data_IF_072650875752
#
_entry.id   IF_072650875752
#
_cell.length_a   1.000
_cell.length_b   1.000
_cell.length_c   1.000
_cell.angle_alpha   90.00
_cell.angle_beta   90.00
_cell.angle_gamma   90.00
#
_symmetry.space_group_name_H-M   'P 1'
#
loop_
_entity.id
_entity.type
_entity.pdbx_description
1 polymer ?
#
# COMPACT_ATOMS: atom_id res chain seq x y z
N UNK A 1 -10.69 6.29 -19.87
CA UNK A 1 -10.17 7.39 -18.27
C UNK A 1 -10.99 6.56 -17.07
N UNK A 2 -11.87 6.30 -16.68
CA UNK A 2 -13.00 5.50 -15.97
C UNK A 2 -12.14 4.39 -15.47
N UNK A 3 -11.62 3.65 -16.26
CA UNK A 3 -10.66 2.10 -15.97
C UNK A 3 -9.82 2.35 -15.59
N UNK A 4 -8.49 3.43 -16.38
CA UNK A 4 -7.66 3.80 -15.36
C UNK A 4 -7.89 4.38 -13.90
N UNK A 5 -8.27 4.91 -13.77
CA UNK A 5 -8.83 5.53 -12.13
C UNK A 5 -9.77 4.21 -11.59
N UNK A 6 -9.88 3.08 -12.09
CA UNK A 6 -10.50 2.21 -11.60
C UNK A 6 -9.35 0.93 -11.31
N UNK A 7 -8.46 1.00 -12.12
CA UNK A 7 -7.05 0.19 -11.66
C UNK A 7 -6.06 0.73 -10.85
N UNK A 8 -5.97 1.96 -10.93
CA UNK A 8 -4.89 2.61 -9.75
C UNK A 8 -6.51 2.49 -8.58
N UNK A 9 -7.15 3.06 -8.60
CA UNK A 9 -8.25 2.60 -7.12
C UNK A 9 -7.92 0.91 -6.51
N UNK A 10 -7.97 0.51 -7.70
CA UNK A 10 -7.94 -1.11 -7.09
C UNK A 10 -6.26 -1.38 -6.10
N UNK A 11 -5.74 -0.88 -7.10
CA UNK A 11 -4.20 -1.28 -6.65
C UNK A 11 -3.78 -0.53 -5.54
N UNK A 12 -3.90 0.50 -5.14
CA UNK A 12 -4.14 1.54 -4.06
C UNK A 12 -5.15 0.65 -2.92
N UNK A 13 -6.03 0.58 -2.81
CA UNK A 13 -7.27 -0.50 -2.17
C UNK A 13 -6.27 -1.67 -1.33
N UNK A 14 -5.86 -2.56 -2.27
CA UNK A 14 -4.92 -3.29 -2.51
C UNK A 14 -3.93 -3.22 -1.47
N UNK A 15 -3.20 -2.74 -1.78
CA UNK A 15 -2.10 -2.01 -0.92
C UNK A 15 -2.25 -1.69 0.44
N UNK A 16 -3.21 -0.88 0.34
CA UNK A 16 -3.78 -0.19 1.83
C UNK A 16 -4.26 -1.62 2.87
N UNK A 17 -5.26 -2.44 1.87
CA UNK A 17 -5.83 -4.34 2.78
C UNK A 17 -4.35 -4.83 3.13
N UNK A 18 -3.35 -4.83 2.62
CA UNK A 18 -2.09 -5.50 2.98
C UNK A 18 -1.39 -4.78 4.08
N UNK A 19 -1.56 -3.55 3.89
CA UNK A 19 -0.73 -2.91 4.53
C UNK A 19 -1.60 -3.01 6.06
N UNK A 20 -3.30 -3.01 6.49
CA UNK A 20 -3.34 -3.29 7.31
C UNK A 20 -3.34 -4.20 7.79
N UNK A 21 -3.75 -5.25 6.95
CA UNK A 21 -3.39 -7.09 7.41
C UNK A 21 -2.26 -6.76 8.48
N UNK A 22 -0.82 -6.69 7.72
CA UNK A 22 0.29 -6.49 7.96
C UNK A 22 0.93 -6.12 9.48
N UNK A 23 0.17 -4.92 9.41
CA UNK A 23 0.30 -3.74 10.74
C UNK A 23 -0.25 -4.76 11.64
N UNK A 24 -1.48 -4.87 11.39
CA UNK A 24 -2.70 -5.84 12.36
C UNK A 24 -1.69 -7.32 13.33
N UNK A 25 -0.76 -7.48 12.53
CA UNK A 25 0.25 -8.62 13.15
C UNK A 25 1.37 -8.55 13.63
N UNK A 26 1.57 -6.88 13.49
CA UNK A 26 3.14 -6.31 13.44
C UNK A 26 3.15 -5.94 14.74
N UNK A 27 4.00 -6.75 15.61
CA UNK A 27 4.45 -6.00 17.44
C UNK A 27 4.03 -5.46 17.79
N UNK A 28 3.61 -3.99 17.45
CA UNK A 28 3.31 -2.60 17.80
C UNK A 28 1.44 -2.23 18.19
N UNK A 29 1.11 -3.20 17.54
CA UNK A 29 -0.33 -3.24 17.64
C UNK A 29 -0.84 -3.33 18.96
N UNK A 30 -2.00 -1.93 19.65
CA UNK A 30 -2.39 -2.19 20.94
C UNK A 30 -2.77 -3.33 21.32
N UNK A 31 -3.54 -3.82 20.33
CA UNK A 31 -3.93 -5.55 20.44
C UNK A 31 -3.20 -6.61 20.68
N UNK A 32 -1.91 -6.83 20.54
CA UNK A 32 -0.94 -7.81 20.16
C UNK A 32 -1.83 -8.87 21.25
N UNK A 33 -1.45 -7.99 23.18
CA UNK A 33 -1.53 -8.99 24.08
C UNK A 33 -2.71 -10.08 23.63
N UNK A 34 -3.71 -9.29 23.25
CA UNK A 34 -5.32 -10.20 22.68
C UNK A 34 -5.13 -11.32 21.37
N UNK A 35 -3.65 -10.92 20.50
CA UNK A 35 -3.89 -11.87 19.51
C UNK A 35 -2.63 -13.01 19.42
N UNK A 36 -1.74 -12.85 20.29
CA UNK A 36 -0.60 -13.60 21.25
C UNK A 36 -1.03 -15.06 20.84
N UNK A 37 -1.91 -15.04 21.55
CA UNK A 37 -2.28 -17.01 21.85
C UNK A 37 -3.03 -17.99 20.65
N UNK A 38 -3.96 -16.66 19.83
CA UNK A 38 -3.87 -16.94 18.86
C UNK A 38 -2.78 -17.27 17.23
N UNK A 39 -2.29 -16.16 17.57
CA UNK A 39 -0.70 -16.14 16.81
C UNK A 39 -0.01 -17.25 17.16
N UNK A 40 0.37 -17.57 18.56
CA UNK A 40 1.39 -18.85 18.53
C UNK A 40 0.16 -20.29 18.43
N UNK A 41 -0.82 -20.14 18.55
CA UNK A 41 -1.77 -21.29 18.01
C UNK A 41 -2.01 -22.13 16.48
N UNK A 42 -1.61 -20.68 16.03
CA UNK A 42 -1.71 -20.62 14.07
C UNK A 42 -0.28 -20.20 13.33
N UNK A 43 0.89 -20.70 14.60
CA UNK A 43 1.95 -19.96 14.28
C UNK A 43 2.32 -19.84 12.99
N UNK A 44 2.20 -21.13 12.46
CA UNK A 44 3.14 -21.37 11.11
C UNK A 44 1.96 -20.48 10.09
N UNK A 45 0.75 -20.53 9.77
CA UNK A 45 -0.15 -20.17 9.02
C UNK A 45 -0.10 -17.96 9.09
N UNK A 46 0.32 -17.59 10.58
CA UNK A 46 0.89 -16.47 10.41
C UNK A 46 2.27 -16.38 10.01
N UNK A 47 3.26 -16.60 10.51
CA UNK A 47 4.30 -16.65 10.06
C UNK A 47 4.34 -16.46 8.45
N UNK A 48 3.85 -17.21 7.48
CA UNK A 48 3.84 -17.75 6.08
C UNK A 48 2.96 -16.44 5.30
N UNK A 49 1.89 -15.96 6.33
CA UNK A 49 1.23 -14.87 5.31
C UNK A 49 1.66 -13.45 5.62
N UNK A 50 2.34 -12.92 7.42
CA UNK A 50 2.60 -12.25 7.23
C UNK A 50 3.76 -11.09 6.48
N UNK A 51 5.05 -12.01 5.95
CA UNK A 51 5.76 -11.92 4.77
C UNK A 51 4.91 -11.27 3.35
N UNK A 52 4.19 -12.51 2.90
CA UNK A 52 3.38 -12.12 1.64
C UNK A 52 2.73 -11.05 1.78
N UNK A 53 2.01 -10.66 2.73
CA UNK A 53 1.10 -9.28 2.80
C UNK A 53 2.14 -7.83 2.75
N UNK A 54 3.41 -8.19 3.81
CA UNK A 54 4.48 -6.86 3.23
C UNK A 54 5.01 -6.83 2.29
N UNK A 55 5.23 -7.88 1.02
CA UNK A 55 5.66 -8.18 0.14
C UNK A 55 4.13 -7.28 -1.05
N UNK A 56 3.57 -8.21 -0.91
CA UNK A 56 2.22 -7.52 -1.52
C UNK A 56 2.30 -6.14 -1.98
N UNK A 57 1.84 -5.67 -0.45
CA UNK A 57 2.37 -4.48 0.13
C UNK A 57 2.76 -3.14 -1.23
N UNK A 58 4.39 -3.40 -0.85
CA UNK A 58 5.39 -2.83 -1.73
C UNK A 58 5.24 -3.13 -3.12
N UNK A 59 4.75 -4.35 -3.79
CA UNK A 59 4.59 -4.31 -4.95
C UNK A 59 3.68 -3.68 -5.49
N UNK A 60 2.73 -3.63 -4.83
CA UNK A 60 1.05 -3.04 -5.36
C UNK A 60 1.51 -1.44 -4.94
N UNK A 61 2.11 -1.01 -3.99
CA UNK A 61 2.31 0.28 -3.74
C UNK A 61 3.58 1.10 -4.84
N UNK A 62 4.25 0.35 -5.13
CA UNK A 62 5.67 0.94 -5.66
C UNK A 62 5.07 0.64 -7.34
N UNK A 63 4.12 -0.35 -7.81
CA UNK A 63 3.74 -0.13 -8.95
C UNK A 63 2.79 0.63 -10.19
N UNK A 64 2.44 1.76 -8.89
CA UNK A 64 1.80 3.54 -9.10
C UNK A 64 2.97 4.41 -9.74
N UNK A 65 4.54 4.01 -9.12
CA UNK A 65 5.30 5.22 -9.65
C UNK A 65 6.33 4.31 -10.69
N UNK A 66 5.81 3.45 -11.87
CA UNK A 66 6.58 2.81 -13.31
C UNK A 66 6.61 3.98 -13.85
N UNK A 67 8.01 3.93 -14.44
CA UNK A 67 8.28 5.26 -15.11
C UNK A 67 7.69 4.45 -16.88
N UNK A 68 7.97 3.37 -16.87
CA UNK A 68 7.20 2.52 -18.09
C UNK A 68 6.00 3.26 -19.24
N UNK A 69 6.29 3.41 -20.13
CA UNK A 69 5.37 4.66 -20.92
C UNK A 69 3.94 3.76 -21.30
N UNK A 70 3.85 2.46 -20.96
CA UNK A 70 2.80 1.16 -20.80
C UNK A 70 1.93 1.05 -19.52
N UNK A 71 2.76 1.69 -18.67
CA UNK A 71 2.33 0.96 -17.08
C UNK A 71 0.96 2.10 -16.81
N UNK A 72 0.35 2.25 -16.11
CA UNK A 72 -0.74 2.50 -15.53
C UNK A 72 -0.07 3.53 -14.20
N UNK A 73 0.69 4.28 -14.44
CA UNK A 73 1.14 4.95 -13.40
C UNK A 73 0.89 6.36 -12.83
N UNK A 74 0.93 6.78 -11.77
CA UNK A 74 0.35 8.47 -11.36
C UNK A 74 0.64 9.66 -12.68
N UNK A 75 2.22 9.16 -12.62
CA UNK A 75 2.35 10.45 -14.39
C UNK A 75 1.62 9.96 -15.53
N UNK A 76 1.69 8.37 -15.85
CA UNK A 76 0.47 8.09 -17.04
C UNK A 76 -0.80 9.15 -16.66
N UNK A 77 -1.40 8.93 -14.93
CA UNK A 77 -2.82 9.68 -15.15
C UNK A 77 -2.36 11.11 -15.33
N UNK A 78 -1.60 11.49 -14.75
CA UNK A 78 -1.46 13.45 -15.19
C UNK A 78 -1.62 13.45 -16.23
N UNK A 79 -1.07 12.57 -17.38
CA UNK A 79 -0.38 12.75 -18.95
C UNK A 79 -2.38 12.72 -19.25
N UNK A 80 -3.06 11.96 -19.04
CA UNK A 80 -4.45 11.18 -19.35
C UNK A 80 -5.73 12.92 -18.59
N UNK A 81 -5.49 13.23 -18.10
CA UNK A 81 -6.02 13.74 -17.39
C UNK A 81 -5.72 15.61 -18.13
N UNK A 82 -4.55 15.83 -18.10
CA UNK A 82 -4.08 16.99 -18.99
C UNK A 82 -4.86 16.98 -20.69
N UNK A 83 -4.56 15.54 -20.87
CA UNK A 83 -4.63 15.53 -22.29
C UNK A 83 -6.62 15.88 -22.68
N UNK A 84 -7.30 15.03 -21.64
CA UNK A 84 -9.02 15.12 -21.67
C UNK A 84 -9.73 16.57 -21.54
N UNK A 85 -8.86 17.52 -20.06
CA UNK A 85 -9.03 18.71 -20.10
C UNK A 85 -8.47 19.76 -20.51
N UNK A 86 -7.39 19.95 -21.17
CA UNK A 86 -7.30 20.81 -21.70
C UNK A 86 -6.42 21.03 -21.08
N UNK A 87 -6.08 21.16 -19.82
CA UNK A 87 -5.84 21.83 -18.31
C UNK A 87 -4.99 21.14 -17.56
N UNK A 88 -3.66 22.12 -17.52
CA UNK A 88 -2.39 21.20 -16.52
C UNK A 88 -3.04 20.89 -15.22
N UNK A 89 -2.85 19.78 -14.50
CA UNK A 89 -3.50 18.93 -13.41
C UNK A 89 -1.84 19.46 -12.56
N UNK A 90 -2.38 19.84 -11.25
CA UNK A 90 -1.34 20.26 -10.26
C UNK A 90 -2.24 19.83 -8.72
N UNK A 91 -1.91 18.70 -7.67
CA UNK A 91 -2.13 18.77 -6.35
C UNK A 91 -2.31 19.68 -5.40
N UNK A 92 -2.58 20.45 -4.67
CA UNK A 92 -2.98 21.68 -4.09
C UNK A 92 -2.66 20.81 -2.26
N UNK A 93 -2.93 19.43 -2.18
CA UNK A 93 -2.52 18.68 -0.62
C UNK A 93 -1.25 17.98 -0.76
N UNK A 94 -0.77 18.23 -1.74
CA UNK A 94 0.57 16.97 -2.05
C UNK A 94 1.91 18.02 -2.85
N UNK A 95 2.80 17.80 -2.26
CA UNK A 95 4.03 17.68 -3.61
C UNK A 95 4.06 16.61 -4.62
N UNK A 96 4.21 16.36 -6.02
CA UNK A 96 4.01 15.48 -5.65
C UNK A 96 5.24 15.03 -6.60
N UNK A 97 6.19 16.33 -6.66
CA UNK A 97 7.94 15.58 -7.17
C UNK A 97 8.61 15.13 -5.89
N UNK A 98 8.12 15.67 -4.72
CA UNK A 98 8.68 14.89 -3.66
C UNK A 98 7.86 13.02 -3.47
N UNK A 99 6.81 13.43 -3.26
CA UNK A 99 5.98 11.57 -3.37
C UNK A 99 6.50 11.05 -4.72
N UNK A 100 6.81 11.30 -5.66
CA UNK A 100 7.37 11.03 -6.97
C UNK A 100 8.83 10.16 -6.70
N UNK A 101 9.67 10.79 -6.41
CA UNK A 101 10.87 10.65 -5.08
C UNK A 101 10.63 9.74 -4.68
N UNK A 102 10.02 9.96 -3.49
CA UNK A 102 10.11 8.76 -2.49
C UNK A 102 9.46 7.49 -3.18
N UNK A 103 8.47 7.31 -3.78
CA UNK A 103 7.86 6.61 -4.60
C UNK A 103 8.64 5.38 -5.71
N UNK A 104 9.80 6.46 -6.10
CA UNK A 104 10.85 5.76 -7.03
C UNK A 104 11.74 4.67 -6.24
N UNK A 105 12.00 5.42 -5.07
CA UNK A 105 13.27 4.35 -3.94
C UNK A 105 12.28 3.14 -3.78
N UNK A 106 10.73 3.16 -3.64
CA UNK A 106 10.13 1.91 -3.48
C UNK A 106 10.00 1.26 -4.49
N UNK A 107 9.66 2.00 -5.87
CA UNK A 107 9.90 1.08 -7.09
C UNK A 107 11.17 0.58 -7.32
N UNK A 108 12.59 0.86 -6.78
CA UNK A 108 13.73 0.47 -7.06
C UNK A 108 13.86 -0.92 -5.69
N UNK A 109 13.35 -0.80 -5.08
CA UNK A 109 13.26 -1.82 -3.73
C UNK A 109 12.46 -2.80 -4.25
N UNK A 110 10.96 -2.85 -5.03
CA UNK A 110 10.15 -3.59 -5.99
C UNK A 110 10.97 -4.75 -6.37
N UNK A 111 12.39 -4.45 -7.24
CA UNK A 111 12.97 -5.04 -8.03
C UNK A 111 13.64 -6.03 -7.14
N UNK A 112 14.34 -5.86 -6.03
CA UNK A 112 14.71 -6.58 -5.35
C UNK A 112 13.71 -7.57 -4.73
N UNK A 113 12.82 -7.20 -4.00
CA UNK A 113 11.30 -8.01 -3.22
C UNK A 113 11.43 -9.30 -4.39
N UNK A 114 11.19 -8.40 -5.08
CA UNK A 114 10.36 -9.77 -6.69
C UNK A 114 11.91 -10.51 -6.95
N UNK A 115 12.89 -9.45 -7.50
CA UNK A 115 14.25 -11.15 -7.50
C UNK A 115 14.80 -11.70 -6.52
N UNK A 116 15.16 -11.27 -5.41
CA UNK A 116 15.27 -12.00 -4.78
C UNK A 116 14.68 -12.52 -3.34
N UNK A 117 14.27 -13.71 -3.78
CA UNK A 117 13.62 -15.05 -3.13
C UNK A 117 14.31 -15.16 -2.12
N UNK A 118 15.30 -14.22 -0.81
CA UNK A 118 15.98 -14.25 -0.16
C UNK A 118 15.22 -14.63 1.43
N UNK A 119 14.75 -15.52 1.66
CA UNK A 119 14.21 -15.67 3.39
C UNK A 119 14.87 -15.10 4.21
N UNK A 120 15.78 -14.07 4.02
CA UNK A 120 16.28 -12.88 4.67
C UNK A 120 15.43 -11.47 4.81
N UNK A 121 15.07 -11.35 4.06
CA UNK A 121 14.64 -9.54 3.33
C UNK A 121 13.44 -9.72 4.39
N UNK A 122 13.86 -8.86 5.83
CA UNK A 122 12.67 -9.00 6.36
C UNK A 122 12.39 -7.31 6.40
N UNK A 123 11.51 -6.99 6.89
CA UNK A 123 11.39 -5.15 7.40
C UNK A 123 12.48 -4.37 7.89
N UNK A 124 13.47 -5.65 8.52
CA UNK A 124 14.37 -4.90 9.02
C UNK A 124 15.97 -4.50 8.25
N UNK A 125 15.34 -5.00 6.67
CA UNK A 125 16.43 -4.94 6.11
C UNK A 125 16.16 -3.89 4.66
N UNK A 126 14.92 -3.80 4.66
CA UNK A 126 14.11 -2.42 4.07
C UNK A 126 14.49 -1.05 4.17
N UNK A 127 14.61 -1.12 5.64
CA UNK A 127 14.88 0.57 6.46
C UNK A 127 16.39 0.88 6.12
N UNK A 128 17.01 -0.31 6.76
CA UNK A 128 18.48 -0.07 6.28
C UNK A 128 18.81 0.42 4.82
N UNK A 129 18.49 -0.32 3.88
CA UNK A 129 18.63 -0.52 2.07
C UNK A 129 17.95 0.91 1.90
N UNK A 130 16.32 1.38 1.84
CA UNK A 130 15.90 2.41 1.79
C UNK A 130 15.83 3.68 2.37
N UNK A 131 16.70 3.83 3.24
CA UNK A 131 16.51 5.04 4.75
C UNK A 131 14.89 5.13 4.86
N UNK A 132 13.86 4.59 4.72
CA UNK A 132 12.30 4.29 5.10
C UNK A 132 12.20 3.79 6.83
N UNK A 133 11.73 4.81 7.09
CA UNK A 133 10.81 4.03 8.11
C UNK A 133 9.56 3.22 8.23
N UNK A 134 8.69 2.67 9.07
CA UNK A 134 7.19 2.20 8.30
C UNK A 134 6.63 3.50 8.16
N UNK A 135 6.30 4.38 8.90
CA UNK A 135 5.68 5.79 8.62
C UNK A 135 5.61 5.96 7.61
N UNK A 136 6.75 6.24 7.05
CA UNK A 136 7.43 6.97 5.72
C UNK A 136 5.98 6.15 4.53
N UNK A 137 6.15 4.61 4.63
CA UNK A 137 5.40 3.76 3.56
C UNK A 137 4.21 4.11 3.91
N UNK A 138 3.42 4.22 5.05
CA UNK A 138 2.22 5.07 5.19
C UNK A 138 1.90 6.03 4.50
N UNK A 139 3.01 7.12 4.94
CA UNK A 139 2.69 8.63 4.64
C UNK A 139 2.64 8.12 2.30
N UNK A 140 3.56 7.34 2.15
CA UNK A 140 3.35 7.31 0.40
C UNK A 140 2.48 6.95 0.15
N UNK A 141 1.48 6.12 1.00
CA UNK A 141 0.07 5.30 0.52
C UNK A 141 -1.02 6.40 0.79
N UNK A 142 -0.86 7.47 1.62
CA UNK A 142 -1.72 8.37 1.52
C UNK A 142 -1.87 9.46 0.81
N UNK A 143 -0.72 9.67 0.80
CA UNK A 143 -0.14 10.66 -0.20
C UNK A 143 -0.57 9.93 -1.56
N UNK A 144 -0.46 8.91 -2.18
CA UNK A 144 -1.15 8.48 -3.39
C UNK A 144 -2.59 8.65 -3.17
N UNK A 145 -3.07 8.79 -2.26
CA UNK A 145 -4.62 8.22 -1.52
C UNK A 145 -4.80 9.83 -1.81
N UNK A 146 -4.48 10.85 -1.55
CA UNK A 146 -4.72 12.32 -1.61
C UNK A 146 -4.26 12.61 -2.71
N UNK A 147 -3.71 12.27 -3.70
CA UNK A 147 -3.54 12.57 -5.39
C UNK A 147 -4.59 11.92 -5.90
N UNK A 148 -5.15 10.98 -6.23
CA UNK A 148 -5.88 10.28 -6.18
C UNK A 148 -7.16 10.73 -6.25
N UNK A 149 -7.61 11.33 -4.73
CA UNK A 149 -8.58 12.22 -4.21
C UNK A 149 -9.26 13.64 -5.56
N UNK A 150 -7.85 14.21 -5.48
CA UNK A 150 -7.56 15.58 -5.65
C UNK A 150 -7.43 15.64 -7.58
N UNK A 151 -7.23 14.62 -7.81
CA UNK A 151 -7.18 13.86 -9.36
C UNK A 151 -8.65 13.59 -9.84
N UNK A 152 -9.21 12.86 -8.87
CA UNK A 152 -10.93 12.81 -8.66
C UNK A 152 -11.96 14.15 -8.93
N UNK A 153 -11.30 14.54 -8.76
CA UNK A 153 -12.00 15.94 -7.88
C UNK A 153 -11.77 16.89 -9.17
N UNK A 154 -10.62 16.50 -9.78
CA UNK A 154 -10.36 17.78 -10.65
C UNK A 154 -11.28 17.56 -11.94
N UNK A 155 -11.50 16.65 -12.46
CA UNK A 155 -12.18 15.82 -13.83
C UNK A 155 -13.56 15.56 -12.72
N UNK A 156 -14.23 16.24 -12.32
CA UNK A 156 -15.99 16.27 -11.58
C UNK A 156 -16.48 14.76 -10.84
N UNK A 157 -15.56 14.45 -10.78
CA UNK A 157 -15.86 12.83 -9.85
C UNK A 157 -15.90 12.71 -8.76
N UNK A 158 -16.50 11.71 -7.66
CA UNK A 158 -16.82 12.04 -6.48
C UNK A 158 -15.30 10.91 -5.96
N UNK A 159 -14.62 11.55 -4.65
CA UNK A 159 -13.80 10.93 -3.96
C UNK A 159 -13.63 9.83 -3.76
N UNK A 160 -12.74 8.83 -3.78
CA UNK A 160 -12.29 7.38 -4.03
C UNK A 160 -12.93 6.83 -3.07
N UNK A 161 -13.59 5.97 -2.53
CA UNK A 161 -13.26 5.41 -0.98
C UNK A 161 -12.28 3.99 -1.11
N UNK A 162 -11.80 4.49 0.14
CA UNK A 162 -10.66 3.53 0.69
C UNK A 162 -11.17 2.68 1.47
N UNK A 163 -10.92 1.43 1.33
CA UNK A 163 -11.61 0.09 1.70
C UNK A 163 -10.08 -0.21 3.37
N UNK A 164 -10.79 -0.66 4.01
CA UNK A 164 -10.72 -0.78 4.89
C UNK A 164 -10.72 -2.51 5.97
N UNK A 165 -10.12 -3.15 6.25
CA UNK A 165 -10.56 -4.57 6.79
C UNK A 165 -10.28 -4.88 8.17
N UNK A 166 -10.17 -3.50 9.23
CA UNK A 166 -9.51 -3.66 9.99
C UNK A 166 -10.28 -4.53 10.87
N UNK A 167 -11.60 -4.18 10.84
CA UNK A 167 -13.21 -4.65 11.38
C UNK A 167 -13.29 -6.26 11.07
N UNK A 168 -12.96 -6.62 9.76
CA UNK A 168 -12.95 -8.20 9.37
C UNK A 168 -11.50 -8.81 9.91
N UNK A 169 -10.85 -7.92 10.26
CA UNK A 169 -9.20 -9.08 11.14
C UNK A 169 -9.56 -8.93 12.75
N UNK A 170 -9.86 -8.28 13.12
CA UNK A 170 -10.60 -8.33 14.53
C UNK A 170 -11.49 -9.73 14.89
N UNK A 171 -12.68 -9.73 13.95
CA UNK A 171 -13.46 -10.49 14.15
C UNK A 171 -13.16 -11.94 13.68
N UNK A 172 -12.17 -12.06 12.79
CA UNK A 172 -11.55 -13.31 12.58
C UNK A 172 -10.58 -13.60 13.39
N UNK A 173 -9.77 -12.59 14.47
CA UNK A 173 -8.88 -12.92 15.23
C UNK A 173 -9.98 -13.40 16.90
N UNK A 174 -10.89 -13.28 17.21
CA UNK A 174 -12.27 -13.24 18.01
C UNK A 174 -13.01 -14.62 17.77
N UNK A 175 -13.16 -14.98 16.23
CA UNK A 175 -13.74 -16.29 15.63
C UNK A 175 -12.80 -17.62 16.10
N UNK A 176 -11.31 -17.30 16.09
CA UNK A 176 -9.95 -18.15 16.18
C UNK A 176 -10.01 -18.24 17.60
N UNK A 177 -10.23 -16.93 18.72
CA UNK A 177 -9.90 -17.23 20.10
C UNK A 177 -10.92 -18.06 20.43
N UNK A 178 -12.50 -18.14 20.38
CA UNK A 178 -13.55 -18.75 20.62
C UNK A 178 -13.44 -20.70 20.06
N UNK A 179 -12.12 -20.78 19.21
CA UNK A 179 -11.87 -21.99 19.13
C UNK A 179 -10.75 -22.76 19.44
N UNK A 180 -9.86 -21.72 20.21
CA UNK A 180 -8.73 -21.84 21.35
C UNK A 180 -8.85 -22.13 22.39
N UNK A 181 -10.02 -22.30 23.09
CA UNK A 181 -10.09 -22.28 24.53
C UNK A 181 -10.97 -23.99 24.27
#
# INVERSE_FOLDING_TARGET
>A
MDQIFGDIKQTINHARMCHEAWWFFKGTNPDRKRIVSVYNHYLYIFETIRPALYTTFIVKLASVFDNDENSISLKFLISEIEKTTNTKFKTNLIDFDDLWRRGRILFKYRNKVIAHRDKNITSRDFAKETGFKWTDLKDILDDVSTFLDEALLFIGKRKFHRLSITSNLEKLINDLSEKTK
#
